data_IF_448639180518
#
_entry.id   IF_448639180518
#
_cell.length_a   1.000
_cell.length_b   1.000
_cell.length_c   1.000
_cell.angle_alpha   90.00
_cell.angle_beta   90.00
_cell.angle_gamma   90.00
#
_symmetry.space_group_name_H-M   'P 1'
#
loop_
_entity.id
_entity.type
_entity.pdbx_description
1 polymer ?
#
# COMPACT_ATOMS: atom_id res chain seq x y z
N UNK A 1 -48.96 4.24 -3.36
CA UNK A 1 -47.51 3.20 -3.52
C UNK A 1 -47.18 1.98 -2.74
N UNK A 2 -47.73 0.81 -3.20
CA UNK A 2 -47.19 -0.52 -1.99
C UNK A 2 -46.04 -0.58 -1.70
N UNK A 3 -45.63 -0.84 -0.05
CA UNK A 3 -44.50 -1.40 0.30
C UNK A 3 -43.50 -2.17 -0.35
N UNK A 4 -43.85 -2.83 -1.02
CA UNK A 4 -43.13 -4.12 -1.35
C UNK A 4 -41.93 -3.37 -2.51
N UNK A 5 -42.47 -2.37 -3.14
CA UNK A 5 -41.48 -2.06 -4.02
C UNK A 5 -40.24 -0.71 -3.38
N UNK A 6 -40.52 -0.67 -2.40
CA UNK A 6 -39.39 0.25 -1.00
C UNK A 6 -38.45 -1.32 -1.01
N UNK A 7 -39.24 -2.36 -0.69
CA UNK A 7 -37.99 -3.49 -0.38
C UNK A 7 -37.15 -3.87 -1.34
N UNK A 8 -37.82 -4.06 -2.84
CA UNK A 8 -36.85 -4.30 -3.90
C UNK A 8 -36.36 -3.43 -4.22
N UNK A 9 -36.53 -1.85 -4.70
CA UNK A 9 -35.71 -0.90 -4.72
C UNK A 9 -34.60 -0.76 -3.74
N UNK A 10 -35.02 -1.07 -2.64
CA UNK A 10 -33.74 -0.97 -1.53
C UNK A 10 -32.58 -2.00 -1.17
N UNK A 11 -33.07 -3.24 -1.51
CA UNK A 11 -32.19 -4.62 -1.46
C UNK A 11 -31.25 -4.10 -3.30
N UNK A 12 -31.86 -3.71 -4.39
CA UNK A 12 -31.27 -3.34 -5.23
C UNK A 12 -30.11 -2.63 -5.26
N UNK A 13 -30.10 -0.79 -4.48
CA UNK A 13 -29.41 -0.40 -4.10
C UNK A 13 -28.40 -0.81 -3.47
N UNK A 14 -28.78 -2.13 -2.37
CA UNK A 14 -27.75 -2.45 -2.05
C UNK A 14 -26.69 -3.35 -2.68
N UNK A 15 -27.33 -4.20 -3.83
CA UNK A 15 -26.53 -5.22 -4.14
C UNK A 15 -25.88 -4.47 -4.95
N UNK A 16 -26.32 -3.09 -5.62
CA UNK A 16 -25.51 -2.33 -6.97
C UNK A 16 -24.31 -1.88 -6.39
N UNK A 17 -24.10 -1.55 -4.58
CA UNK A 17 -22.99 -0.47 -3.68
C UNK A 17 -22.43 -1.66 -3.65
N UNK A 18 -23.01 -3.00 -3.44
CA UNK A 18 -21.67 -3.42 -3.11
C UNK A 18 -20.98 -4.08 -4.48
N UNK A 19 -21.37 -4.03 -5.45
CA UNK A 19 -21.09 -4.53 -7.03
C UNK A 19 -19.90 -3.30 -7.09
N UNK A 20 -20.45 -2.06 -7.28
CA UNK A 20 -19.46 -0.55 -6.93
C UNK A 20 -18.14 -1.07 -6.33
N UNK A 21 -18.33 -1.30 -4.73
CA UNK A 21 -17.47 -1.37 -3.81
C UNK A 21 -16.30 -2.05 -4.36
N UNK A 22 -16.88 -3.50 -5.08
CA UNK A 22 -15.92 -5.07 -5.45
C UNK A 22 -15.19 -4.00 -6.93
N UNK A 23 -15.93 -3.35 -7.59
CA UNK A 23 -15.50 -3.36 -8.86
C UNK A 23 -14.49 -2.10 -8.50
N UNK A 24 -14.38 -0.86 -7.99
CA UNK A 24 -12.95 -0.08 -6.96
C UNK A 24 -12.16 -0.82 -6.52
N UNK A 25 -12.24 -2.07 -5.64
CA UNK A 25 -11.27 -2.93 -5.21
C UNK A 25 -10.54 -3.58 -6.38
N UNK A 26 -11.32 -4.15 -7.29
CA UNK A 26 -10.51 -4.66 -8.32
C UNK A 26 -9.83 -3.91 -9.24
N UNK A 27 -10.07 -2.60 -9.81
CA UNK A 27 -10.01 -1.61 -10.60
C UNK A 27 -8.57 -1.10 -9.68
N UNK A 28 -8.42 -0.49 -8.16
CA UNK A 28 -7.50 -0.19 -7.54
C UNK A 28 -6.49 -1.45 -7.02
N UNK A 29 -6.57 -2.49 -7.18
CA UNK A 29 -5.62 -3.57 -7.08
C UNK A 29 -4.90 -3.36 -8.49
N UNK A 30 -5.85 -3.75 -9.81
CA UNK A 30 -4.87 -3.59 -11.18
C UNK A 30 -3.90 -2.64 -11.15
N UNK A 31 -4.53 -1.56 -10.98
CA UNK A 31 -3.98 0.08 -10.82
C UNK A 31 -2.34 -0.40 -10.76
N UNK A 32 -2.58 -0.75 -9.15
CA UNK A 32 -1.30 -1.18 -8.51
C UNK A 32 -0.16 -2.16 -9.34
N UNK A 33 -1.01 -3.35 -9.67
CA UNK A 33 -0.34 -4.03 -10.54
C UNK A 33 -0.16 -3.99 -12.23
N UNK A 34 -0.59 -2.89 -12.37
CA UNK A 34 -0.48 -2.11 -13.79
C UNK A 34 0.70 -1.09 -13.60
N UNK A 35 1.04 -0.35 -12.81
CA UNK A 35 2.44 0.27 -12.34
C UNK A 35 3.91 -0.48 -12.48
N UNK A 36 4.44 -0.51 -13.45
CA UNK A 36 5.45 -1.11 -13.64
C UNK A 36 6.09 -0.55 -12.71
N UNK A 37 7.02 -1.06 -11.96
CA UNK A 37 8.14 -1.11 -10.89
C UNK A 37 7.15 -0.68 -9.64
N UNK A 38 6.21 -1.49 -8.97
CA UNK A 38 6.11 -2.04 -7.70
C UNK A 38 7.21 -2.96 -6.93
N UNK A 39 8.02 -2.80 -6.48
CA UNK A 39 8.31 -3.43 -5.49
C UNK A 39 8.26 -3.14 -3.65
N UNK A 40 8.40 -4.65 -3.46
CA UNK A 40 8.35 -4.52 -1.63
C UNK A 40 9.27 -3.48 -0.83
N UNK A 41 8.74 -2.41 -0.26
CA UNK A 41 9.74 -1.78 0.32
C UNK A 41 9.37 -1.68 1.91
N UNK A 42 9.67 -1.69 2.86
CA UNK A 42 9.50 -1.42 4.21
C UNK A 42 10.61 -0.40 4.58
N UNK A 43 9.78 0.69 5.02
CA UNK A 43 10.71 2.02 5.45
C UNK A 43 10.34 1.89 7.06
N UNK A 44 11.40 2.56 7.80
CA UNK A 44 11.61 2.68 9.13
C UNK A 44 10.98 4.26 9.56
N UNK A 45 10.25 4.51 9.98
CA UNK A 45 9.79 5.81 11.00
C UNK A 45 10.42 6.10 11.83
N UNK A 46 11.65 5.07 12.67
CA UNK A 46 12.36 5.35 13.86
C UNK A 46 13.37 5.01 13.67
N UNK A 47 14.55 5.34 14.27
CA UNK A 47 16.07 5.36 14.04
C UNK A 47 16.30 4.05 14.62
N UNK A 48 16.22 3.33 15.50
CA UNK A 48 15.98 2.08 16.00
C UNK A 48 14.51 1.05 16.48
N UNK A 49 14.79 0.52 16.58
CA UNK A 49 14.04 -0.76 17.18
C UNK A 49 12.89 -1.79 15.99
N UNK A 50 12.30 -2.73 16.38
CA UNK A 50 11.42 -3.30 15.40
C UNK A 50 10.21 -2.91 15.26
N UNK A 51 9.29 -2.16 16.26
CA UNK A 51 8.21 -1.61 16.10
C UNK A 51 8.19 -0.15 15.56
N UNK A 52 9.24 0.56 14.61
CA UNK A 52 9.51 1.45 13.83
C UNK A 52 9.34 1.40 12.15
N UNK A 53 8.75 -0.07 11.81
CA UNK A 53 9.09 -0.66 10.62
C UNK A 53 7.94 -0.72 9.99
N UNK A 54 7.70 -0.10 8.93
CA UNK A 54 5.64 -0.17 8.25
C UNK A 54 6.14 -1.32 6.75
N UNK A 55 5.82 -1.70 6.95
CA UNK A 55 5.99 -3.16 5.52
C UNK A 55 5.05 -2.34 4.50
N UNK A 56 5.30 -2.17 3.14
CA UNK A 56 4.71 -1.71 2.08
C UNK A 56 5.09 -2.08 0.89
N UNK A 57 4.67 -1.32 -0.04
CA UNK A 57 4.85 -1.53 -1.76
C UNK A 57 5.34 0.01 -2.03
N UNK A 58 6.35 0.10 -2.33
CA UNK A 58 7.32 1.00 -3.51
C UNK A 58 6.84 1.18 -4.37
N UNK A 59 6.22 2.16 -5.39
CA UNK A 59 5.76 2.24 -6.62
C UNK A 59 7.01 3.33 -7.18
N UNK A 60 8.10 2.47 -8.06
CA UNK A 60 8.91 4.04 -8.87
C UNK A 60 8.15 4.59 -10.00
N UNK A 61 8.11 5.50 -9.90
CA UNK A 61 7.91 6.68 -11.07
C UNK A 61 8.94 7.03 -11.62
N UNK A 62 8.71 8.03 -12.82
CA UNK A 62 9.92 8.62 -13.26
C UNK A 62 11.07 9.44 -12.67
N UNK A 63 10.37 10.57 -11.84
CA UNK A 63 11.00 11.26 -10.81
C UNK A 63 10.47 11.06 -9.52
N UNK A 64 10.06 10.28 -9.01
CA UNK A 64 10.23 9.92 -7.31
C UNK A 64 9.50 8.44 -7.13
N UNK A 65 9.86 8.27 -5.86
CA UNK A 65 9.25 7.01 -5.36
C UNK A 65 8.34 7.48 -4.48
N UNK A 66 7.00 6.57 -4.61
CA UNK A 66 5.56 6.58 -4.17
C UNK A 66 5.70 5.11 -3.22
N UNK A 67 5.45 5.66 -1.63
CA UNK A 67 5.57 4.48 -0.85
C UNK A 67 4.43 4.11 -0.58
N UNK A 68 3.31 2.95 -0.25
CA UNK A 68 2.16 2.57 0.33
C UNK A 68 2.43 1.92 1.03
N UNK A 69 1.46 2.05 2.46
CA UNK A 69 1.46 0.75 3.64
C UNK A 69 0.46 -0.31 3.26
N UNK A 70 1.55 -1.47 3.18
CA UNK A 70 0.16 -2.31 3.20
C UNK A 70 -1.43 -2.94 3.74
N UNK A 71 -0.99 -2.05 5.28
CA UNK A 71 -2.60 -2.15 6.34
C UNK A 71 -3.04 -0.93 5.98
N UNK A 72 -2.72 -0.20 5.44
CA UNK A 72 -3.61 1.03 4.46
C UNK A 72 -4.86 1.31 3.66
N UNK A 73 -6.25 1.60 4.24
CA UNK A 73 -7.23 1.75 3.31
C UNK A 73 -6.80 3.48 2.71
N UNK A 74 -5.92 4.21 2.42
CA UNK A 74 -5.55 5.01 2.06
C UNK A 74 -5.58 4.63 0.25
N UNK A 75 -5.73 5.41 -0.69
CA UNK A 75 -5.55 5.74 -2.00
C UNK A 75 -4.27 6.21 -1.73
N UNK A 76 -3.87 7.07 -1.46
CA UNK A 76 -2.13 8.33 -1.65
C UNK A 76 -1.52 7.46 -0.82
N UNK A 77 -0.21 7.73 -1.43
CA UNK A 77 1.38 7.59 -0.64
C UNK A 77 0.94 7.97 0.59
N UNK A 78 1.50 7.34 1.21
CA UNK A 78 1.77 7.72 2.36
C UNK A 78 3.41 8.21 2.67
N UNK A 79 4.24 8.10 1.44
CA UNK A 79 5.75 8.81 1.73
C UNK A 79 5.97 8.98 0.37
N UNK A 80 6.61 9.76 -0.68
CA UNK A 80 6.71 10.38 -1.66
C UNK A 80 8.93 10.72 -1.62
N UNK A 81 9.46 9.90 -2.27
CA UNK A 81 10.72 10.17 -2.04
C UNK A 81 11.22 11.20 -3.24
N UNK A 82 11.14 12.21 -3.81
CA UNK A 82 12.11 12.44 -4.91
C UNK A 82 12.95 11.70 -4.78
N UNK A 83 13.53 11.46 -6.55
CA UNK A 83 14.86 10.64 -6.66
C UNK A 83 16.04 11.48 -6.19
N UNK A 84 16.35 12.70 -7.05
CA UNK A 84 17.51 13.37 -6.56
C UNK A 84 17.51 13.57 -4.83
N UNK A 85 16.61 13.62 -4.28
CA UNK A 85 16.65 13.92 -3.08
C UNK A 85 16.82 12.68 -1.98
N UNK A 86 16.97 11.42 -2.67
CA UNK A 86 17.68 10.33 -1.72
C UNK A 86 18.76 9.60 -1.75
N UNK A 87 20.24 10.08 -0.56
CA UNK A 87 20.92 9.13 -0.37
C UNK A 87 21.25 8.63 0.35
N UNK A 88 22.18 7.58 -0.45
CA UNK A 88 21.86 5.80 0.23
C UNK A 88 23.12 6.43 1.44
N UNK A 89 22.87 6.62 2.38
CA UNK A 89 24.60 6.72 3.90
C UNK A 89 24.83 5.64 4.13
N UNK A 90 24.36 4.20 3.70
CA UNK A 90 24.76 2.70 4.23
C UNK A 90 24.24 2.00 3.80
N UNK A 91 24.99 0.70 4.07
CA UNK A 91 24.01 -0.52 3.79
C UNK A 91 24.55 -1.32 5.02
N UNK A 92 23.17 -2.24 5.65
CA UNK A 92 23.96 -2.98 6.10
C UNK A 92 22.59 -4.31 6.58
N UNK A 93 23.12 -5.61 7.30
CA UNK A 93 21.65 -6.20 7.18
C UNK A 93 21.03 -6.61 8.54
N UNK A 94 19.59 -6.75 8.40
CA UNK A 94 18.93 -6.83 9.27
C UNK A 94 19.16 -7.42 10.57
N UNK A 95 18.91 -6.67 11.42
CA UNK A 95 19.27 -7.51 13.32
C UNK A 95 18.22 -8.54 13.80
N UNK A 96 18.32 -9.27 14.19
CA UNK A 96 17.80 -10.80 14.50
C UNK A 96 16.17 -10.09 14.58
N UNK A 97 16.48 -8.88 15.70
CA UNK A 97 14.73 -8.51 16.04
C UNK A 97 13.91 -7.26 14.96
N UNK A 98 14.57 -7.60 13.48
CA UNK A 98 13.96 -6.82 12.10
C UNK A 98 14.12 -7.70 11.29
N UNK A 99 15.06 -9.02 11.33
CA UNK A 99 14.62 -10.01 10.23
C UNK A 99 13.11 -10.94 10.93
N UNK A 100 12.84 -10.54 11.67
CA UNK A 100 11.29 -10.82 11.88
C UNK A 100 9.86 -10.40 11.06
N UNK A 101 10.54 -9.03 10.77
CA UNK A 101 9.60 -7.77 10.34
C UNK A 101 9.80 -8.21 8.64
N UNK A 102 11.05 -7.84 8.24
CA UNK A 102 11.77 -8.26 6.81
C UNK A 102 11.99 -9.24 6.13
N UNK A 103 11.23 -9.29 4.63
CA UNK A 103 11.49 -10.21 3.92
C UNK A 103 12.75 -10.93 3.95
N UNK A 104 13.32 -12.25 3.90
CA UNK A 104 15.04 -13.12 4.12
C UNK A 104 15.26 -12.13 2.67
N UNK A 105 16.61 -12.15 2.98
CA UNK A 105 17.39 -11.36 2.22
C UNK A 105 17.26 -9.95 2.14
N UNK A 106 16.72 -9.24 2.31
CA UNK A 106 16.69 -7.74 2.39
C UNK A 106 17.29 -6.71 3.04
N UNK A 107 18.28 -6.25 2.48
CA UNK A 107 19.25 -4.92 3.05
C UNK A 107 18.52 -3.65 3.74
N UNK A 108 19.10 -3.14 4.12
CA UNK A 108 18.43 -2.11 4.66
C UNK A 108 19.73 -0.83 4.76
N UNK A 109 19.34 0.21 3.36
CA UNK A 109 20.13 0.91 2.80
C UNK A 109 19.52 2.75 3.97
#
# INVERSE_FOLDING_TARGET
MPLWLWLVDSLLLVVALVIVLLALVVVRRRSIERRSGAFELTISRRESGAAGWSIGTGVYHDDHLEWYRTFSLAWRPSVVLPRRGVEITGRRHPDTAESHVLAPGTIVV
#
